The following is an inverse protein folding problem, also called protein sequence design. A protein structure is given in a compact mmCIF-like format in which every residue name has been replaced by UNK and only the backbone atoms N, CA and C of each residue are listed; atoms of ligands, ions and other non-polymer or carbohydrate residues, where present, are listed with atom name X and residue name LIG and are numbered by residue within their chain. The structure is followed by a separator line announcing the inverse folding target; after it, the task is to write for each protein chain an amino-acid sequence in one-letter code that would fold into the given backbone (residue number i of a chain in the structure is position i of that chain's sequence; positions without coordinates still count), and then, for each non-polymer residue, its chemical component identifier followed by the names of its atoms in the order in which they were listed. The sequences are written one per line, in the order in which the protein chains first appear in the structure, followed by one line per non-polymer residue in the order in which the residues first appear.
data_IF_052395572765
#
_entry.id   IF_052395572765
#
_cell.length_a   1.000
_cell.length_b   1.000
_cell.length_c   1.000
_cell.angle_alpha   90.00
_cell.angle_beta   90.00
_cell.angle_gamma   90.00
#
_symmetry.space_group_name_H-M   'P 1'
#
loop_
_entity.id
_entity.type
_entity.pdbx_description
1 polymer ?
#
# COMPACT_ATOMS: atom_id res chain seq x y z
N UNK A 1 -8.40 -24.13 8.01
CA UNK A 1 -7.58 -25.05 7.54
C UNK A 1 -6.04 -24.28 6.70
N UNK A 2 -5.12 -24.09 7.46
CA UNK A 2 -3.73 -23.34 7.06
C UNK A 2 -3.44 -23.80 5.96
N UNK A 3 -3.51 -23.56 4.71
CA UNK A 3 -2.48 -23.97 3.48
C UNK A 3 -0.67 -22.95 3.67
N UNK A 4 -0.04 -23.76 3.15
CA UNK A 4 1.50 -23.74 3.49
C UNK A 4 1.96 -23.11 1.97
N UNK A 5 3.22 -22.47 1.98
CA UNK A 5 3.46 -22.20 0.82
C UNK A 5 3.65 -23.29 -0.18
N UNK A 6 4.26 -24.30 0.42
CA UNK A 6 4.90 -25.43 -0.55
C UNK A 6 2.88 -26.11 -1.03
N UNK A 7 1.78 -26.06 -0.64
CA UNK A 7 0.81 -26.13 -1.36
C UNK A 7 0.40 -25.21 -2.51
N UNK A 8 1.04 -24.26 -2.74
CA UNK A 8 1.01 -23.35 -4.15
C UNK A 8 2.10 -23.65 -5.13
N UNK A 9 1.28 -23.53 -6.54
CA UNK A 9 2.06 -23.87 -7.60
C UNK A 9 2.63 -22.14 -7.79
N UNK A 10 4.29 -22.13 -7.79
CA UNK A 10 4.86 -21.17 -8.08
C UNK A 10 4.91 -21.32 -10.09
N UNK A 11 4.83 -20.12 -10.26
CA UNK A 11 4.75 -20.18 -11.65
C UNK A 11 6.33 -19.33 -12.14
N UNK A 12 6.97 -19.60 -12.96
CA UNK A 12 8.14 -18.67 -13.63
C UNK A 12 7.88 -18.86 -14.80
N UNK A 13 8.29 -17.35 -15.77
CA UNK A 13 7.99 -16.64 -16.31
C UNK A 13 9.37 -15.81 -16.59
N UNK A 14 10.10 -15.71 -18.13
CA UNK A 14 10.96 -14.15 -18.76
C UNK A 14 10.48 -13.08 -18.43
N UNK A 15 11.00 -11.87 -17.53
CA UNK A 15 10.72 -10.86 -17.67
C UNK A 15 10.52 -9.91 -19.00
N UNK A 16 9.78 -9.74 -19.29
CA UNK A 16 9.41 -8.95 -20.37
C UNK A 16 10.13 -7.32 -20.57
N UNK A 17 9.91 -7.27 -19.17
CA UNK A 17 10.34 -5.60 -18.18
C UNK A 17 11.92 -5.38 -17.96
N UNK A 18 12.45 -6.58 -17.52
CA UNK A 18 13.95 -6.69 -17.26
C UNK A 18 14.72 -8.19 -17.89
N UNK A 19 15.33 -7.32 -19.54
CA UNK A 19 16.13 -8.47 -19.70
C UNK A 19 17.16 -9.82 -19.22
N UNK A 20 17.05 -10.74 -19.42
CA UNK A 20 17.89 -11.85 -18.20
C UNK A 20 17.22 -12.33 -16.51
N UNK A 21 16.10 -11.51 -16.42
CA UNK A 21 15.58 -12.09 -15.08
C UNK A 21 14.28 -12.76 -15.62
N UNK A 22 13.75 -13.56 -14.59
CA UNK A 22 12.89 -14.46 -14.04
C UNK A 22 11.91 -13.11 -12.99
N UNK A 23 10.28 -13.64 -13.72
CA UNK A 23 8.88 -12.94 -12.71
C UNK A 23 8.60 -14.56 -12.11
N UNK A 24 8.73 -14.35 -10.81
CA UNK A 24 8.28 -15.64 -10.20
C UNK A 24 7.22 -15.47 -9.66
N UNK A 25 6.15 -15.94 -9.25
CA UNK A 25 4.43 -15.26 -8.66
C UNK A 25 3.67 -16.97 -7.58
N UNK A 26 2.66 -16.47 -7.26
CA UNK A 26 1.63 -17.80 -6.77
C UNK A 26 0.53 -17.20 -7.55
N UNK A 27 -0.09 -18.24 -8.85
CA UNK A 27 -1.40 -17.42 -9.46
C UNK A 27 -2.57 -17.01 -8.39
N UNK A 28 -2.84 -18.01 -7.00
CA UNK A 28 -4.00 -17.37 -6.47
C UNK A 28 -3.92 -16.29 -5.88
N UNK A 29 -2.12 -15.70 -5.48
CA UNK A 29 -2.04 -14.87 -4.89
C UNK A 29 -1.25 -13.60 -5.12
N UNK A 30 -2.20 -12.96 -5.95
CA UNK A 30 -1.67 -11.92 -6.99
C UNK A 30 -0.91 -10.74 -6.49
N UNK A 31 -0.58 -10.97 -5.09
CA UNK A 31 0.70 -10.30 -4.72
C UNK A 31 1.99 -10.39 -3.94
N UNK A 32 1.82 -11.79 -3.92
CA UNK A 32 2.93 -12.44 -4.41
C UNK A 32 3.63 -13.07 -5.69
N UNK A 33 4.94 -11.61 -5.87
CA UNK A 33 5.53 -11.88 -7.36
C UNK A 33 6.25 -10.74 -6.93
N UNK A 34 7.42 -11.42 -7.47
CA UNK A 34 9.20 -11.10 -7.32
C UNK A 34 9.50 -10.97 -8.64
N UNK A 35 10.84 -10.38 -8.83
CA UNK A 35 12.01 -10.60 -9.84
C UNK A 35 12.88 -11.36 -9.53
N UNK A 36 13.00 -12.43 -10.11
CA UNK A 36 14.50 -12.90 -9.87
C UNK A 36 15.83 -13.19 -10.82
N UNK A 37 16.89 -13.68 -10.45
CA UNK A 37 18.06 -13.57 -11.04
C UNK A 37 18.33 -15.00 -11.72
N UNK A 38 18.00 -15.87 -11.29
CA UNK A 38 17.50 -17.33 -11.38
C UNK A 38 16.95 -18.16 -10.70
N UNK A 39 16.61 -19.16 -11.28
CA UNK A 39 15.04 -20.11 -11.10
C UNK A 39 15.38 -20.57 -9.66
N UNK A 40 16.72 -20.68 -9.02
CA UNK A 40 17.02 -21.52 -7.83
C UNK A 40 16.99 -20.38 -6.77
N UNK A 41 16.30 -19.44 -6.41
CA UNK A 41 16.62 -18.41 -5.34
C UNK A 41 15.08 -18.27 -5.36
N UNK A 42 14.06 -18.87 -5.93
CA UNK A 42 12.61 -18.66 -6.11
C UNK A 42 12.03 -19.06 -5.02
N UNK A 43 12.44 -20.26 -3.85
CA UNK A 43 11.31 -20.30 -2.91
C UNK A 43 11.50 -18.69 -1.81
N UNK A 44 13.44 -18.51 -1.46
CA UNK A 44 14.23 -17.76 -0.73
C UNK A 44 13.11 -16.60 -0.94
N UNK A 45 13.60 -15.73 -2.04
CA UNK A 45 12.53 -14.36 -2.46
C UNK A 45 10.71 -14.67 -2.83
N UNK A 46 9.98 -15.95 -2.85
CA UNK A 46 8.96 -15.61 -2.58
C UNK A 46 8.02 -16.01 -1.29
N UNK A 47 8.87 -17.14 -0.47
CA UNK A 47 8.32 -17.38 1.05
C UNK A 47 8.21 -16.07 1.65
N UNK A 48 9.10 -15.15 2.26
CA UNK A 48 8.67 -13.67 2.92
C UNK A 48 7.64 -13.28 2.40
N UNK A 49 7.09 -12.98 1.12
CA UNK A 49 6.06 -12.15 0.16
C UNK A 49 4.86 -13.39 0.64
N UNK A 50 4.81 -14.18 0.62
CA UNK A 50 3.63 -15.46 1.09
C UNK A 50 3.06 -15.36 2.45
N UNK A 51 4.67 -15.00 3.22
CA UNK A 51 3.77 -15.05 4.85
C UNK A 51 3.35 -13.66 5.25
N UNK A 52 3.98 -12.50 4.61
CA UNK A 52 2.73 -11.49 4.60
C UNK A 52 1.83 -11.30 3.91
N UNK A 53 1.57 -11.97 2.79
CA UNK A 53 0.26 -11.68 2.42
C UNK A 53 -0.56 -12.30 3.22
N UNK A 54 -0.23 -14.00 3.75
CA UNK A 54 -1.19 -14.62 4.88
C UNK A 54 -1.24 -13.99 5.67
N UNK A 55 -0.24 -13.15 6.44
CA UNK A 55 0.07 -12.63 7.92
C UNK A 55 -1.65 -11.35 7.27
N UNK A 56 -1.39 -10.40 6.39
CA UNK A 56 -2.61 -9.43 5.54
C UNK A 56 -4.06 -9.79 5.92
N UNK A 57 -3.79 -11.11 5.16
CA UNK A 57 -5.26 -12.10 4.45
C UNK A 57 -6.42 -12.41 6.12
N UNK A 58 -5.32 -12.64 6.89
CA UNK A 58 -5.88 -13.19 8.43
C UNK A 58 -5.99 -12.13 8.79
N UNK A 59 -5.08 -10.79 9.60
CA UNK A 59 -6.00 -9.43 10.20
C UNK A 59 -6.89 -8.74 9.87
N UNK A 60 -6.86 -8.89 8.09
CA UNK A 60 -7.95 -8.41 7.56
C UNK A 60 -9.52 -9.14 7.87
N UNK A 61 -9.18 -10.53 7.81
CA UNK A 61 -10.53 -11.60 8.08
C UNK A 61 -11.03 -11.75 6.51
N UNK A 62 -9.84 -11.68 5.92
CA UNK A 62 -10.42 -12.07 4.35
C UNK A 62 -9.85 -13.78 4.05
N UNK A 63 -10.47 -14.09 2.57
CA UNK A 63 -10.29 -15.98 2.76
C UNK A 63 -8.87 -15.93 2.37
N UNK A 64 -8.68 -16.57 2.61
CA UNK A 64 -6.85 -17.81 2.07
C UNK A 64 -7.54 -18.18 0.91
N UNK A 65 -6.92 -18.16 -0.47
CA UNK A 65 -7.42 -18.62 -1.55
C UNK A 65 -6.65 -20.43 -1.34
N UNK A 66 -7.30 -20.92 -2.03
CA UNK A 66 -7.43 -22.61 -1.95
C UNK A 66 -6.49 -22.81 -3.05
N UNK A 67 -5.35 -23.62 -2.76
CA UNK A 67 -4.31 -23.81 -3.71
C UNK A 67 -4.83 -24.75 -5.33
N UNK A 68 -4.84 -24.23 -6.42
CA UNK A 68 -5.07 -24.76 -7.51
C UNK A 68 -6.81 -25.01 -7.56
N UNK A 69 -6.98 -23.19 -7.02
CA UNK A 69 -8.37 -22.50 -7.34
C UNK A 69 -8.29 -21.77 -8.72
N UNK A 70 -7.16 -21.37 -9.19
CA UNK A 70 -7.00 -20.57 -10.45
C UNK A 70 -6.65 -19.30 -9.84
N UNK A 71 -6.96 -18.35 -11.09
CA UNK A 71 -6.45 -16.75 -10.77
C UNK A 71 -7.15 -16.18 -9.91
N UNK A 72 -6.34 -15.30 -8.50
CA UNK A 72 -6.38 -14.97 -7.71
C UNK A 72 -7.72 -14.17 -8.27
N UNK A 73 -8.82 -13.61 -7.60
CA UNK A 73 -9.68 -12.53 -7.82
C UNK A 73 -8.73 -10.95 -6.98
N UNK A 74 -8.47 -9.92 -8.40
CA UNK A 74 -8.44 -9.01 -8.16
C UNK A 74 -8.62 -8.00 -6.39
N UNK A 75 -8.22 -8.17 -5.54
CA UNK A 75 -8.49 -7.74 -3.96
C UNK A 75 -7.48 -6.54 -4.66
N UNK A 76 -8.20 -4.94 -3.98
CA UNK A 76 -7.42 -3.75 -3.62
C UNK A 76 -7.37 -3.77 -2.02
N UNK A 77 -6.18 -3.33 -1.81
CA UNK A 77 -5.89 -3.00 -0.51
C UNK A 77 -6.80 -2.54 0.32
N UNK A 78 -7.43 -2.31 1.36
CA UNK A 78 -7.99 -2.04 2.10
C UNK A 78 -7.87 -0.20 2.27
N UNK A 79 -8.86 0.56 2.01
CA UNK A 79 -9.01 1.91 1.88
C UNK A 79 -10.03 2.25 3.26
N UNK A 80 -10.46 1.38 3.86
CA UNK A 80 -11.77 1.76 4.90
C UNK A 80 -11.02 2.54 5.89
N UNK A 81 -9.87 2.91 6.35
CA UNK A 81 -9.72 3.80 7.10
C UNK A 81 -9.40 4.71 6.64
N UNK A 82 -8.93 4.75 5.69
CA UNK A 82 -9.22 6.47 4.77
C UNK A 82 -10.78 6.93 4.17
N UNK A 83 -11.50 6.40 3.78
CA UNK A 83 -12.59 6.59 3.44
C UNK A 83 -13.41 6.85 4.58
N UNK A 84 -13.36 6.40 6.33
CA UNK A 84 -13.80 6.84 7.23
C UNK A 84 -13.90 8.05 7.89
N UNK A 85 -12.75 8.77 6.90
CA UNK A 85 -12.29 10.04 6.83
C UNK A 85 -13.21 10.95 6.60
N UNK A 86 -14.50 10.65 5.03
CA UNK A 86 -15.00 11.69 4.43
C UNK A 86 -15.79 12.18 5.30
N UNK A 87 -16.45 13.46 5.18
CA UNK A 87 -15.65 14.31 4.25
C UNK A 87 -14.35 14.92 4.10
N UNK A 88 -13.68 14.96 5.69
CA UNK A 88 -12.03 15.67 5.42
C UNK A 88 -11.46 15.38 4.39
N UNK A 89 -11.08 14.31 4.03
CA UNK A 89 -10.06 13.77 3.34
C UNK A 89 -10.22 14.58 1.62
N UNK A 90 -11.63 14.54 1.34
CA UNK A 90 -12.21 15.65 -0.04
C UNK A 90 -11.85 16.44 0.56
N UNK A 91 -12.14 17.27 1.08
CA UNK A 91 -11.44 18.63 1.54
C UNK A 91 -10.15 19.17 1.35
N UNK A 92 -9.21 17.82 2.24
CA UNK A 92 -7.46 18.15 2.20
C UNK A 92 -7.28 18.07 0.91
N UNK A 93 -7.59 17.45 0.23
CA UNK A 93 -7.30 17.27 -1.34
C UNK A 93 -7.46 18.08 -1.80
N UNK A 94 -8.43 18.92 -2.00
CA UNK A 94 -8.55 20.22 -2.67
C UNK A 94 -7.79 20.98 -2.04
N UNK A 95 -8.10 21.14 -0.98
CA UNK A 95 -7.60 22.78 -0.65
C UNK A 95 -5.46 21.95 -0.53
N UNK A 96 -5.25 20.97 -0.35
CA UNK A 96 -3.91 21.40 -0.05
C UNK A 96 -2.61 20.78 -1.09
N UNK A 97 -3.90 19.65 -2.09
CA UNK A 97 -3.19 19.08 -3.21
C UNK A 97 -3.51 19.68 -4.70
N UNK A 98 -4.62 20.23 -4.39
CA UNK A 98 -5.04 21.31 -5.63
C UNK A 98 -5.77 19.93 -6.45
N UNK A 99 -6.36 19.10 -6.23
CA UNK A 99 -7.06 17.48 -6.63
C UNK A 99 -8.02 16.66 -6.19
N UNK A 100 -9.21 15.76 -6.65
CA UNK A 100 -9.72 15.16 -5.90
C UNK A 100 -9.23 14.12 -5.23
N UNK A 101 -10.08 13.71 -4.38
CA UNK A 101 -9.49 12.53 -3.74
C UNK A 101 -10.34 11.17 -4.47
N UNK A 102 -11.33 11.62 -5.13
CA UNK A 102 -12.40 10.65 -5.82
C UNK A 102 -11.29 10.08 -7.27
N UNK A 103 -10.57 11.07 -7.33
CA UNK A 103 -9.24 10.55 -8.41
C UNK A 103 -8.28 9.77 -8.51
N UNK A 104 -8.28 9.84 -6.96
CA UNK A 104 -6.99 8.97 -6.50
C UNK A 104 -7.06 7.32 -5.93
N UNK A 105 -6.38 6.81 -5.88
CA UNK A 105 -6.37 5.18 -5.98
C UNK A 105 -5.19 5.75 -3.89
N UNK A 106 -6.00 5.52 -2.91
CA UNK A 106 -5.66 5.33 -1.72
C UNK A 106 -5.81 4.54 -0.47
N UNK A 107 -4.59 3.55 -0.42
CA UNK A 107 -5.04 2.47 0.48
C UNK A 107 -4.50 3.11 2.28
N UNK A 108 -4.92 2.68 3.03
CA UNK A 108 -4.79 2.67 4.48
C UNK A 108 -3.21 2.79 4.78
N UNK A 109 -2.44 1.81 3.78
CA UNK A 109 -0.92 1.54 4.37
C UNK A 109 -0.30 2.74 2.86
N UNK A 110 -0.75 4.19 2.23
CA UNK A 110 -0.22 5.08 1.48
C UNK A 110 -0.15 5.79 2.46
N UNK A 111 1.28 6.70 2.23
CA UNK A 111 2.33 7.74 2.45
C UNK A 111 2.11 8.87 1.40
N UNK A 112 2.35 9.85 1.88
CA UNK A 112 2.39 11.48 1.57
C UNK A 112 3.34 11.55 0.26
N UNK A 113 4.31 11.20 0.00
CA UNK A 113 5.19 10.86 -0.53
C UNK A 113 4.93 10.75 -1.88
N UNK A 114 3.53 9.94 -2.31
CA UNK A 114 2.76 9.49 -3.33
C UNK A 114 2.33 10.51 -4.22
N UNK A 115 1.91 11.24 -3.47
CA UNK A 115 1.27 12.89 -4.10
C UNK A 115 1.86 14.04 -4.32
N UNK A 116 3.29 14.02 -3.39
CA UNK A 116 4.24 15.17 -3.54
C UNK A 116 4.28 15.78 -4.95
N UNK A 117 4.12 15.51 -5.79
CA UNK A 117 3.92 15.99 -7.31
C UNK A 117 3.47 16.42 -7.91
N UNK A 118 2.70 16.82 -6.76
CA UNK A 118 1.22 17.69 -7.15
C UNK A 118 1.57 19.16 -6.53
N UNK A 119 3.03 19.19 -6.21
CA UNK A 119 3.01 20.58 -5.30
C UNK A 119 4.68 20.75 -6.49
N UNK A 120 5.23 22.21 -6.14
CA UNK A 120 6.40 22.58 -6.61
C UNK A 120 7.19 22.28 -5.75
N UNK A 121 7.60 22.32 -4.83
CA UNK A 121 8.36 21.91 -3.86
C UNK A 121 7.67 20.68 -2.74
N UNK A 122 7.29 19.63 -3.36
CA UNK A 122 7.03 18.33 -2.79
C UNK A 122 6.73 18.96 -1.50
N UNK A 123 7.53 17.52 -0.54
CA UNK A 123 7.15 17.47 0.94
C UNK A 123 7.71 18.58 1.75
N UNK A 124 8.04 19.71 1.25
CA UNK A 124 8.63 21.01 2.14
C UNK A 124 7.00 22.04 2.15
N UNK A 125 6.87 21.70 0.72
CA UNK A 125 5.73 22.88 0.48
C UNK A 125 4.26 21.97 0.95
N UNK A 126 4.17 20.65 1.00
CA UNK A 126 3.15 19.91 1.66
C UNK A 126 2.80 20.50 3.65
N UNK A 127 4.07 20.00 3.69
CA UNK A 127 4.50 20.35 5.30
C UNK A 127 3.55 21.78 5.73
N UNK A 128 4.50 23.13 4.65
CA UNK A 128 4.15 24.06 4.28
C UNK A 128 2.70 24.46 4.69
N UNK A 129 1.73 23.87 3.42
CA UNK A 129 0.41 23.88 3.22
C UNK A 129 -0.26 23.58 4.28
N UNK A 130 -0.04 22.11 4.75
CA UNK A 130 -0.93 21.64 6.06
C UNK A 130 -0.92 22.90 7.46
N UNK A 131 0.75 22.96 7.38
CA UNK A 131 1.18 23.75 8.90
C UNK A 131 0.13 25.64 8.82
N UNK A 132 0.38 25.66 7.42
CA UNK A 132 -0.91 26.87 7.63
C UNK A 132 -2.37 26.96 7.66
N UNK A 133 -2.52 25.85 6.76
CA UNK A 133 -4.25 25.65 6.61
C UNK A 133 -4.88 24.85 8.06
N UNK A 134 -4.09 24.19 8.54
CA UNK A 134 -4.81 23.50 9.76
C UNK A 134 -3.94 23.97 11.00
N UNK A 135 -3.26 24.62 10.80
CA UNK A 135 -2.15 25.12 12.60
C UNK A 135 -1.00 23.84 12.93
N UNK A 136 -1.18 22.66 12.42
CA UNK A 136 -0.27 21.37 12.53
C UNK A 136 0.67 21.46 11.87
N UNK A 137 2.16 21.27 12.53
CA UNK A 137 3.31 20.98 11.84
C UNK A 137 3.39 19.08 11.61
N UNK A 138 3.52 18.53 11.02
CA UNK A 138 3.51 17.22 10.29
C UNK A 138 5.20 16.70 10.15
N UNK A 139 5.92 17.27 10.42
CA UNK A 139 7.18 17.51 10.17
C UNK A 139 7.85 15.93 10.77
N UNK A 140 7.70 16.01 12.14
CA UNK A 140 7.73 14.39 13.57
C UNK A 140 7.40 13.69 12.50
N UNK A 141 6.15 13.49 11.97
CA UNK A 141 5.49 12.29 11.69
C UNK A 141 5.43 12.45 10.38
N UNK A 142 5.63 12.62 9.35
CA UNK A 142 5.55 12.63 7.97
C UNK A 142 5.55 11.63 7.15
N UNK A 143 6.45 10.65 7.65
CA UNK A 143 6.82 9.41 6.92
C UNK A 143 5.81 8.23 7.68
N UNK A 144 4.71 8.57 7.95
CA UNK A 144 3.44 7.72 8.49
C UNK A 144 2.37 7.59 7.86
N UNK A 145 1.68 6.10 7.69
CA UNK A 145 0.79 6.34 6.77
C UNK A 145 -0.39 7.35 6.66
N UNK A 146 -0.37 7.91 5.64
CA UNK A 146 -1.49 9.34 5.41
C UNK A 146 -2.66 9.28 6.18
N UNK A 147 -3.58 7.64 6.59
CA UNK A 147 -4.61 7.63 7.40
C UNK A 147 -4.27 7.96 8.79
N UNK A 148 -3.47 7.69 9.62
CA UNK A 148 -3.01 8.37 10.51
C UNK A 148 -2.86 10.07 10.59
N UNK A 149 -1.53 10.37 9.67
CA UNK A 149 -1.72 12.10 10.06
C UNK A 149 -2.75 12.45 9.41
N UNK A 150 -4.09 12.14 8.55
CA UNK A 150 -4.87 13.09 8.55
C UNK A 150 -5.96 13.00 9.66
N UNK A 151 -6.18 11.84 10.21
CA UNK A 151 -6.95 11.60 11.15
C UNK A 151 -6.21 12.05 12.58
N UNK A 152 -4.84 12.35 12.94
CA UNK A 152 -4.64 13.51 13.87
C UNK A 152 -4.93 14.82 13.33
N UNK A 153 -4.79 15.08 12.28
CA UNK A 153 -4.98 16.17 11.44
C UNK A 153 -6.16 16.92 11.77
N UNK A 154 -7.44 16.05 11.76
CA UNK A 154 -9.00 15.73 11.96
C UNK A 154 -9.14 15.87 13.47
N UNK A 155 -8.72 14.97 14.22
CA UNK A 155 -8.89 15.05 16.00
C UNK A 155 -8.24 16.34 16.33
N UNK A 156 -6.98 16.95 16.00
CA UNK A 156 -6.63 18.01 16.48
C UNK A 156 -5.27 17.77 17.17
N UNK A 157 -5.28 16.72 17.40
CA UNK A 157 -4.38 15.81 18.40
C UNK A 157 -3.22 15.54 17.64
N UNK A 158 -1.98 16.36 17.91
CA UNK A 158 -0.66 15.38 17.74
C UNK A 158 -0.22 14.49 18.91
N UNK A 159 0.31 13.49 18.90
CA UNK A 159 0.57 12.50 20.03
C UNK A 159 1.86 12.61 19.72
N UNK A 160 2.60 13.30 20.82
CA UNK A 160 3.94 13.73 20.76
C UNK A 160 4.28 12.58 21.42
N UNK A 161 4.74 11.23 21.14
CA UNK A 161 5.75 10.06 21.20
C UNK A 161 6.72 10.03 21.49
#
# INVERSE_FOLDING_TARGET
MDFKFEDYKIQIVDSGNFPGKFVASIEELYNVVCIIDNKTEVSDKLRPLFDKEILRLKDEKQIIPQPDSGKAKITFASNGKIDSLRPFIDEFWDKILGTSYSSSFVSDDSYFQSWEHYLDNGKDELIKKIKHTYSIDITSIYDRPICEILTMIKTKKIILG
#
